data_IF_172557843313
#
_entry.id   IF_172557843313
#
_cell.length_a   1.000
_cell.length_b   1.000
_cell.length_c   1.000
_cell.angle_alpha   90.00
_cell.angle_beta   90.00
_cell.angle_gamma   90.00
#
_symmetry.space_group_name_H-M   'P 1'
#
loop_
_entity.id
_entity.type
_entity.pdbx_description
1 polymer ?
#
# COMPACT_ATOMS: atom_id res chain seq x y z
N UNK A 1 -5.93 -22.66 -20.14
CA UNK A 1 -5.32 -22.29 -19.69
C UNK A 1 -5.12 -20.84 -19.42
N UNK A 2 -6.26 -19.85 -20.35
CA UNK A 2 -6.30 -17.96 -20.43
C UNK A 2 -7.15 -17.93 -19.55
N UNK A 3 -8.20 -18.94 -18.78
CA UNK A 3 -9.00 -18.09 -17.60
C UNK A 3 -8.74 -17.83 -15.92
N UNK A 4 -7.67 -18.65 -15.68
CA UNK A 4 -6.40 -18.57 -14.35
C UNK A 4 -5.76 -17.11 -14.53
N UNK A 5 -5.09 -17.00 -16.11
CA UNK A 5 -4.59 -15.78 -16.03
C UNK A 5 -5.18 -14.80 -15.76
N UNK A 6 -6.53 -14.44 -16.20
CA UNK A 6 -7.59 -13.04 -16.03
C UNK A 6 -8.02 -13.09 -15.15
N UNK A 7 -8.48 -13.69 -13.88
CA UNK A 7 -8.48 -14.40 -12.40
C UNK A 7 -7.68 -13.70 -11.79
N UNK A 8 -6.00 -13.78 -12.10
CA UNK A 8 -4.66 -13.87 -11.30
C UNK A 8 -5.01 -12.07 -11.73
N UNK A 9 -5.28 -11.34 -12.77
CA UNK A 9 -5.32 -10.02 -12.55
C UNK A 9 -6.20 -9.37 -12.28
N UNK A 10 -7.63 -9.68 -11.99
CA UNK A 10 -8.35 -9.22 -10.99
C UNK A 10 -8.13 -9.67 -9.81
N UNK A 11 -7.63 -10.24 -9.34
CA UNK A 11 -7.11 -10.77 -7.48
C UNK A 11 -6.18 -9.27 -7.33
N UNK A 12 -4.97 -9.78 -8.30
CA UNK A 12 -3.85 -8.56 -8.30
C UNK A 12 -4.55 -6.83 -8.33
N UNK A 13 -5.50 -6.46 -9.26
CA UNK A 13 -6.10 -4.97 -8.93
C UNK A 13 -7.15 -4.89 -7.77
N UNK A 14 -7.88 -6.50 -7.11
CA UNK A 14 -8.78 -6.08 -5.70
C UNK A 14 -7.57 -5.84 -4.99
N UNK A 15 -6.69 -6.74 -4.65
CA UNK A 15 -5.55 -6.16 -3.28
C UNK A 15 -4.89 -4.90 -3.76
N UNK A 16 -4.56 -4.25 -4.48
CA UNK A 16 -4.11 -2.72 -4.60
C UNK A 16 -5.54 -1.81 -4.50
N UNK A 17 -6.67 -2.26 -4.68
CA UNK A 17 -7.75 -1.59 -3.92
C UNK A 17 -7.99 -1.46 -2.85
N UNK A 18 -7.58 -2.75 -2.08
CA UNK A 18 -7.46 -2.85 -0.82
C UNK A 18 -6.89 -1.90 0.09
N UNK A 19 -5.61 -2.24 -0.26
CA UNK A 19 -4.56 -1.23 0.22
C UNK A 19 -4.76 0.19 0.08
N UNK A 20 -5.04 0.65 -0.84
CA UNK A 20 -5.58 1.65 -1.02
C UNK A 20 -6.60 2.65 -0.02
N UNK A 21 -7.33 1.79 0.26
CA UNK A 21 -8.90 2.07 1.26
C UNK A 21 -7.88 1.70 2.98
N UNK A 22 -7.20 0.62 2.73
CA UNK A 22 -6.41 0.83 4.29
C UNK A 22 -5.79 1.84 4.68
N UNK A 23 -4.79 2.55 3.23
CA UNK A 23 -4.10 3.96 3.90
C UNK A 23 -5.08 5.26 3.80
N UNK A 24 -6.17 5.27 3.49
CA UNK A 24 -7.54 5.78 3.13
C UNK A 24 -7.92 6.04 4.95
N UNK A 25 -8.21 4.71 5.58
CA UNK A 25 -8.27 4.53 6.60
C UNK A 25 -7.28 5.09 7.50
N UNK A 26 -6.43 4.91 7.35
CA UNK A 26 -5.13 5.41 8.48
C UNK A 26 -4.95 6.91 8.42
N UNK A 27 -5.44 7.46 7.66
CA UNK A 27 -5.36 8.52 7.55
C UNK A 27 -6.49 9.42 7.64
N UNK A 28 -7.36 9.06 7.76
CA UNK A 28 -8.52 9.54 8.84
C UNK A 28 -8.50 9.13 9.78
N UNK A 29 -7.80 8.00 10.62
CA UNK A 29 -7.96 7.71 11.87
C UNK A 29 -6.63 9.07 12.33
N UNK A 30 -5.28 9.30 11.79
CA UNK A 30 -4.66 10.00 12.43
C UNK A 30 -4.90 11.68 11.49
N UNK A 31 -6.14 12.03 11.24
CA UNK A 31 -6.34 13.30 10.52
C UNK A 31 -5.93 14.42 11.54
N UNK A 32 -6.10 13.99 12.66
CA UNK A 32 -6.52 15.04 14.30
C UNK A 32 -4.82 14.69 15.18
N UNK A 33 -4.49 13.92 14.78
CA UNK A 33 -3.10 13.63 15.76
C UNK A 33 -1.87 14.85 15.62
N UNK A 34 -1.83 15.66 16.54
CA UNK A 34 -0.74 16.74 16.27
C UNK A 34 0.57 15.62 17.29
N UNK A 35 0.20 14.96 18.16
CA UNK A 35 1.57 14.46 18.35
C UNK A 35 1.92 13.10 18.61
N UNK A 36 3.03 12.91 17.11
CA UNK A 36 3.14 11.39 16.92
C UNK A 36 4.70 11.34 18.12
N UNK A 37 5.20 10.30 17.95
CA UNK A 37 6.45 9.85 18.83
C UNK A 37 7.83 10.90 18.29
N UNK A 38 7.65 11.04 16.52
CA UNK A 38 8.62 12.08 16.67
C UNK A 38 8.56 13.31 16.82
N UNK A 39 7.50 13.95 17.15
CA UNK A 39 7.62 14.98 17.65
C UNK A 39 6.87 16.07 16.94
N UNK A 40 5.63 15.75 16.06
CA UNK A 40 5.24 16.99 15.41
C UNK A 40 3.98 16.11 14.54
N UNK A 41 3.08 16.92 13.55
CA UNK A 41 1.55 16.87 13.11
C UNK A 41 1.88 15.35 12.06
N UNK A 42 0.56 14.62 12.36
CA UNK A 42 0.65 13.37 11.28
C UNK A 42 0.59 14.32 9.63
N UNK A 43 1.10 13.44 8.99
CA UNK A 43 1.59 13.40 7.60
C UNK A 43 0.55 12.85 6.43
N UNK A 44 -0.19 13.32 5.61
CA UNK A 44 -1.02 11.85 5.00
C UNK A 44 -0.46 11.05 4.10
N UNK A 45 -0.24 9.99 4.23
CA UNK A 45 -0.03 8.84 3.20
C UNK A 45 -0.51 8.53 2.10
N UNK A 46 0.13 8.22 0.80
CA UNK A 46 -0.39 7.92 -0.59
C UNK A 46 -0.05 6.99 -1.08
N UNK A 47 -0.74 6.09 -1.66
CA UNK A 47 -0.23 4.65 -2.28
C UNK A 47 -0.21 5.12 -4.11
N UNK A 48 0.92 4.72 -4.36
CA UNK A 48 1.42 4.80 -6.18
C UNK A 48 1.64 3.41 -6.66
N UNK A 49 0.55 3.11 -7.51
CA UNK A 49 0.54 1.57 -7.74
C UNK A 49 1.41 1.67 -9.01
N UNK A 50 2.58 0.52 -9.29
CA UNK A 50 3.05 0.69 -10.70
C UNK A 50 2.50 -0.85 -11.52
N UNK A 51 2.50 -0.97 -12.53
CA UNK A 51 3.22 -2.26 -13.30
C UNK A 51 4.26 -3.03 -13.38
N UNK A 52 4.20 -4.28 -12.97
CA UNK A 52 5.08 -5.18 -12.79
C UNK A 52 4.95 -6.26 -14.34
N UNK A 53 6.35 -6.97 -14.82
CA UNK A 53 6.41 -7.69 -16.03
C UNK A 53 6.05 -8.93 -15.50
N UNK A 54 4.71 -9.64 -16.51
CA UNK A 54 4.15 -10.48 -15.85
C UNK A 54 5.17 -12.00 -15.41
N UNK A 55 6.71 -11.88 -16.13
CA UNK A 55 7.39 -12.84 -15.69
C UNK A 55 7.86 -12.98 -14.40
N UNK A 56 7.60 -12.26 -13.20
CA UNK A 56 7.70 -12.33 -12.05
C UNK A 56 6.44 -12.99 -10.93
N UNK A 57 6.44 -13.57 -10.28
CA UNK A 57 5.29 -14.20 -9.72
C UNK A 57 4.92 -13.04 -8.73
N UNK A 58 3.74 -12.90 -8.41
CA UNK A 58 2.86 -11.95 -7.64
C UNK A 58 3.43 -11.99 -6.30
N UNK A 59 4.34 -11.69 -6.05
CA UNK A 59 4.74 -10.99 -4.47
C UNK A 59 3.58 -10.62 -3.43
N UNK A 60 3.29 -11.19 -2.45
CA UNK A 60 1.95 -10.78 -1.71
C UNK A 60 2.16 -9.11 -1.11
N UNK A 61 3.20 -8.82 -1.68
CA UNK A 61 3.72 -7.09 -1.30
C UNK A 61 4.19 -6.06 -2.52
N UNK A 62 3.39 -6.20 -3.88
CA UNK A 62 3.86 -5.99 -4.86
C UNK A 62 3.45 -4.18 -4.59
N UNK A 63 2.74 -3.62 -4.02
CA UNK A 63 2.47 -2.42 -3.97
C UNK A 63 3.90 -1.62 -3.32
N UNK A 64 4.75 -1.31 -3.64
CA UNK A 64 5.89 -0.46 -3.07
C UNK A 64 5.29 0.50 -2.30
N UNK A 65 4.80 -0.17 -1.07
CA UNK A 65 4.65 1.10 0.27
C UNK A 65 5.90 2.10 0.30
N UNK A 66 6.47 3.22 -0.48
CA UNK A 66 6.88 4.09 -0.55
C UNK A 66 7.32 4.30 0.54
N UNK A 67 7.56 3.67 1.53
CA UNK A 67 8.21 4.50 3.64
C UNK A 67 9.39 4.53 3.30
N UNK A 68 9.90 6.01 3.54
CA UNK A 68 10.94 6.58 4.40
C UNK A 68 10.80 6.35 5.64
N UNK A 69 10.55 5.24 6.28
CA UNK A 69 10.17 5.20 7.71
C UNK A 69 10.79 3.65 8.12
N UNK A 70 11.72 3.16 7.35
CA UNK A 70 12.76 2.00 7.49
C UNK A 70 13.39 2.72 9.11
N UNK A 71 12.87 3.45 10.08
CA UNK A 71 13.89 3.87 11.13
C UNK A 71 13.49 3.49 12.18
N UNK A 72 12.34 2.97 12.68
CA UNK A 72 11.59 2.91 13.98
C UNK A 72 10.89 1.54 14.43
N UNK A 73 12.39 0.10 14.05
CA UNK A 73 12.67 -0.76 14.84
C UNK A 73 13.77 -0.43 16.38
N UNK A 74 13.38 0.00 16.96
CA UNK A 74 13.85 0.62 18.55
C UNK A 74 13.17 0.24 19.57
#
# INVERSE_FOLDING_TARGET
MSFISSFNVSVSGMAAQRQRVNTISENIANANTTRTPEGGPYRRRIVTLAAVSNDRPLKRNCVRRKDHWTQLQK
#
